data_IF_185643034162
#
_entry.id   IF_185643034162
#
_cell.length_a   1.000
_cell.length_b   1.000
_cell.length_c   1.000
_cell.angle_alpha   90.00
_cell.angle_beta   90.00
_cell.angle_gamma   90.00
#
_symmetry.space_group_name_H-M   'P 1'
#
loop_
_entity.id
_entity.type
_entity.pdbx_description
1 polymer ?
#
# COMPACT_ATOMS: atom_id res chain seq x y z
N UNK A 1 -22.09 -8.41 59.38
CA UNK A 1 -22.88 -7.98 58.43
C UNK A 1 -22.03 -6.77 57.58
N UNK A 2 -20.77 -7.49 56.68
CA UNK A 2 -20.08 -6.59 55.85
C UNK A 2 -20.13 -6.37 54.98
N UNK A 3 -20.26 -5.30 54.07
CA UNK A 3 -20.90 -5.49 52.77
C UNK A 3 -19.00 -4.62 52.58
N UNK A 4 -17.98 -5.49 51.90
CA UNK A 4 -17.12 -4.69 51.42
C UNK A 4 -16.90 -3.85 49.79
N UNK A 5 -16.31 -2.83 49.73
CA UNK A 5 -16.64 -2.17 48.67
C UNK A 5 -15.99 -2.79 47.14
N UNK A 6 -16.50 -3.14 46.43
CA UNK A 6 -16.53 -3.24 45.17
C UNK A 6 -15.62 -2.69 43.83
N UNK A 7 -14.30 -3.68 43.71
CA UNK A 7 -13.70 -3.16 42.85
C UNK A 7 -14.39 -2.65 41.22
N UNK A 8 -14.09 -1.68 40.39
CA UNK A 8 -14.65 -1.47 39.21
C UNK A 8 -13.96 -2.06 38.37
N UNK A 9 -15.25 -3.00 37.80
CA UNK A 9 -14.65 -3.84 36.36
C UNK A 9 -13.96 -2.78 35.24
N UNK A 10 -12.81 -2.77 35.13
CA UNK A 10 -12.14 -2.19 33.99
C UNK A 10 -12.05 -3.38 32.76
N UNK A 11 -13.59 -3.61 32.29
CA UNK A 11 -13.94 -4.16 30.78
C UNK A 11 -14.78 -3.19 30.22
N UNK A 12 -14.21 -2.82 29.10
CA UNK A 12 -15.10 -2.42 27.39
C UNK A 12 -14.88 -0.89 27.98
N UNK A 13 -13.58 -0.12 27.43
CA UNK A 13 -13.07 1.18 26.57
C UNK A 13 -12.20 1.26 25.80
N UNK A 14 -11.54 0.35 25.19
CA UNK A 14 -10.63 0.33 24.35
C UNK A 14 -11.00 -0.06 22.82
N UNK A 15 -11.40 0.59 21.88
CA UNK A 15 -12.54 -0.03 20.91
C UNK A 15 -12.64 1.66 20.23
N UNK A 16 -12.67 2.43 20.92
CA UNK A 16 -13.25 4.01 20.14
C UNK A 16 -11.47 4.88 20.41
N UNK A 17 -10.62 4.25 19.20
CA UNK A 17 -9.68 5.14 18.91
C UNK A 17 -10.48 5.57 17.17
N UNK A 18 -11.70 5.98 17.38
CA UNK A 18 -12.39 6.58 16.65
C UNK A 18 -11.30 6.78 14.80
N UNK A 19 -11.53 5.87 14.26
CA UNK A 19 -11.20 6.57 12.60
C UNK A 19 -11.57 8.19 11.97
N UNK A 20 -11.37 9.03 13.29
CA UNK A 20 -11.84 10.38 12.85
C UNK A 20 -10.45 10.99 12.74
N UNK A 21 -9.51 10.72 12.14
CA UNK A 21 -8.75 11.64 11.62
C UNK A 21 -8.68 11.19 9.58
N UNK A 22 -9.67 10.71 9.09
CA UNK A 22 -10.14 10.52 7.99
C UNK A 22 -10.68 11.66 7.52
N UNK A 23 -10.49 12.67 7.86
CA UNK A 23 -10.98 14.38 7.69
C UNK A 23 -10.29 15.35 7.70
N UNK A 24 -10.21 16.11 6.38
CA UNK A 24 -9.06 17.61 5.92
C UNK A 24 -8.06 17.06 5.84
N UNK A 25 -7.17 16.59 5.67
CA UNK A 25 -6.12 16.81 4.49
C UNK A 25 -6.46 17.22 2.96
N UNK A 26 -7.45 18.08 3.02
CA UNK A 26 -7.20 18.60 1.38
C UNK A 26 -6.65 18.88 0.71
N UNK A 27 -6.35 18.77 -0.87
CA UNK A 27 -5.70 19.20 -1.45
C UNK A 27 -4.04 18.55 -1.97
N UNK A 28 -3.96 18.18 -3.13
CA UNK A 28 -4.29 18.72 -4.51
C UNK A 28 -5.14 17.26 -5.27
N UNK A 29 -6.14 17.94 -5.83
CA UNK A 29 -6.55 17.13 -7.31
C UNK A 29 -5.66 17.53 -8.73
N UNK A 30 -4.66 16.96 -9.10
CA UNK A 30 -4.82 16.37 -10.16
C UNK A 30 -5.74 15.37 -10.96
N UNK A 31 -6.64 15.56 -11.43
CA UNK A 31 -6.62 15.09 -13.30
C UNK A 31 -5.82 14.48 -13.56
N UNK A 32 -6.05 13.32 -13.34
CA UNK A 32 -4.87 12.09 -13.34
C UNK A 32 -4.38 11.78 -14.84
N UNK A 33 -3.55 12.71 -15.52
CA UNK A 33 -3.32 13.43 -16.88
C UNK A 33 -2.40 12.11 -17.54
N UNK A 34 -3.04 10.86 -17.19
CA UNK A 34 -1.95 9.77 -17.97
C UNK A 34 -1.13 9.92 -19.18
N UNK A 35 0.13 9.86 -19.50
CA UNK A 35 0.25 10.13 -20.63
C UNK A 35 0.34 8.58 -21.30
N UNK A 36 -0.37 8.97 -22.13
CA UNK A 36 0.46 7.69 -23.33
C UNK A 36 1.35 8.36 -24.36
N UNK A 37 2.37 7.06 -24.30
CA UNK A 37 3.17 7.42 -25.31
C UNK A 37 3.20 6.39 -26.71
N UNK A 38 4.15 6.09 -27.41
CA UNK A 38 4.32 5.34 -28.22
C UNK A 38 5.09 4.64 -27.81
N UNK A 39 4.97 3.23 -28.43
CA UNK A 39 5.30 1.70 -27.82
C UNK A 39 6.47 1.89 -28.26
N UNK A 40 7.12 2.39 -29.35
CA UNK A 40 8.54 2.08 -30.02
C UNK A 40 9.68 3.54 -30.03
N UNK A 41 8.77 4.57 -29.99
CA UNK A 41 9.82 5.61 -29.83
C UNK A 41 9.89 6.27 -28.46
N UNK A 42 8.28 6.31 -27.20
CA UNK A 42 8.03 6.75 -26.09
C UNK A 42 7.60 8.27 -26.16
N UNK A 43 7.54 8.55 -27.79
CA UNK A 43 7.28 9.79 -27.77
C UNK A 43 5.41 9.70 -27.47
N UNK A 44 5.20 11.34 -26.85
CA UNK A 44 4.10 11.30 -26.24
C UNK A 44 3.04 11.39 -27.16
N UNK A 45 2.25 10.87 -27.14
CA UNK A 45 0.63 10.70 -28.20
C UNK A 45 0.04 11.59 -27.88
N UNK A 46 -0.46 10.84 -26.61
CA UNK A 46 -1.81 11.78 -25.70
C UNK A 46 -1.77 11.74 -24.38
N UNK A 47 -2.78 11.77 -23.90
CA UNK A 47 -2.82 11.53 -22.68
C UNK A 47 -4.33 10.76 -21.90
N UNK A 48 -4.89 10.41 -21.24
CA UNK A 48 -5.81 10.06 -20.83
C UNK A 48 -6.04 10.70 -19.23
N UNK A 49 -7.50 10.21 -18.57
CA UNK A 49 -7.66 10.73 -17.11
C UNK A 49 -7.66 9.82 -15.97
N UNK A 50 -6.84 8.02 -16.81
CA UNK A 50 -6.82 7.03 -16.13
C UNK A 50 -8.75 6.50 -15.68
N UNK A 51 -7.65 5.36 -15.36
CA UNK A 51 -9.13 4.41 -14.36
C UNK A 51 -9.72 5.23 -13.77
N UNK A 52 -11.58 5.01 -13.66
CA UNK A 52 -11.82 5.33 -12.59
C UNK A 52 -12.08 4.82 -11.50
N UNK A 53 -12.18 5.79 -10.00
CA UNK A 53 -12.41 4.82 -8.62
C UNK A 53 -12.58 3.15 -8.66
N UNK A 54 -13.44 2.64 -9.40
CA UNK A 54 -13.50 1.79 -9.87
C UNK A 54 -12.64 0.59 -10.45
N UNK A 55 -11.70 1.35 -10.94
CA UNK A 55 -10.50 0.69 -11.60
C UNK A 55 -10.99 0.49 -13.09
N UNK A 56 -12.17 1.25 -13.99
CA UNK A 56 -12.49 0.87 -14.91
C UNK A 56 -12.19 1.79 -15.47
N UNK A 57 -11.62 1.86 -17.09
CA UNK A 57 -11.09 3.18 -18.19
C UNK A 57 -12.66 3.32 -18.55
N UNK A 58 -12.49 4.64 -18.15
CA UNK A 58 -13.63 5.83 -18.48
C UNK A 58 -14.32 6.09 -19.75
N UNK A 59 -12.81 5.73 -20.37
CA UNK A 59 -12.94 5.53 -22.27
C UNK A 59 -12.79 4.48 -23.13
N UNK A 60 -13.29 3.53 -21.94
CA UNK A 60 -14.04 1.97 -22.50
C UNK A 60 -15.09 1.55 -23.53
N UNK A 61 -15.15 1.19 -24.20
CA UNK A 61 -16.50 0.44 -24.87
C UNK A 61 -16.31 -0.60 -24.72
N UNK A 62 -17.15 -1.15 -25.93
CA UNK A 62 -16.70 -2.61 -25.97
C UNK A 62 -15.58 -3.38 -26.29
N UNK A 63 -15.23 -2.63 -27.04
CA UNK A 63 -13.86 -3.29 -27.29
C UNK A 63 -12.53 -2.28 -26.47
N UNK A 64 -11.20 -3.10 -27.01
CA UNK A 64 -10.06 -2.32 -26.17
C UNK A 64 -9.97 -0.96 -26.08
N UNK A 65 -9.17 -1.24 -24.75
CA UNK A 65 -9.11 0.50 -24.52
C UNK A 65 -8.35 0.78 -25.38
N UNK A 66 -8.24 2.62 -25.17
CA UNK A 66 -7.96 3.79 -26.13
C UNK A 66 -6.18 3.16 -26.38
N UNK A 67 -5.57 3.07 -24.80
CA UNK A 67 -4.07 3.17 -24.44
C UNK A 67 -3.63 1.68 -24.94
N UNK A 68 -4.39 0.53 -25.80
CA UNK A 68 -4.02 -0.56 -26.32
C UNK A 68 -2.91 -0.44 -26.93
N UNK A 69 -2.02 -1.73 -26.57
CA UNK A 69 -0.76 -1.30 -27.73
C UNK A 69 0.12 -0.12 -27.47
N UNK A 70 -0.19 0.38 -26.59
CA UNK A 70 0.45 2.07 -26.00
C UNK A 70 1.67 1.55 -25.12
N UNK A 71 2.35 2.43 -24.66
CA UNK A 71 2.83 2.54 -23.19
C UNK A 71 2.22 3.63 -22.23
N UNK A 72 1.84 3.78 -21.18
CA UNK A 72 1.19 5.02 -20.57
C UNK A 72 2.08 5.11 -18.93
N UNK A 73 2.15 6.27 -18.67
CA UNK A 73 2.76 6.58 -17.48
C UNK A 73 2.13 8.16 -16.51
N UNK A 74 2.16 7.74 -15.07
CA UNK A 74 2.05 8.86 -14.54
C UNK A 74 2.50 10.30 -14.94
N UNK A 75 2.06 11.50 -14.79
CA UNK A 75 2.61 12.43 -15.06
C UNK A 75 3.58 12.87 -14.74
N UNK A 76 4.82 13.15 -14.47
CA UNK A 76 6.36 13.28 -13.74
C UNK A 76 6.65 11.90 -13.02
N UNK A 77 6.42 10.64 -13.38
CA UNK A 77 6.75 9.39 -13.30
C UNK A 77 8.11 9.36 -14.07
N UNK A 78 9.15 8.93 -13.10
CA UNK A 78 10.76 8.56 -13.73
C UNK A 78 10.97 7.82 -14.91
N UNK A 79 10.91 8.12 -16.24
CA UNK A 79 11.32 7.36 -17.54
C UNK A 79 11.94 6.36 -17.20
N UNK A 80 12.54 6.07 -16.14
CA UNK A 80 13.52 4.33 -16.33
C UNK A 80 12.70 3.39 -15.93
N UNK A 81 11.64 4.26 -14.69
CA UNK A 81 11.10 3.32 -14.14
C UNK A 81 9.31 2.73 -14.17
N UNK A 82 8.62 3.36 -15.18
CA UNK A 82 7.85 3.97 -15.65
C UNK A 82 6.59 3.94 -16.53
N UNK A 83 7.39 3.70 -17.76
CA UNK A 83 6.36 3.59 -19.23
C UNK A 83 5.73 1.95 -18.83
N UNK A 84 4.65 1.64 -18.35
CA UNK A 84 3.78 0.36 -18.46
C UNK A 84 3.29 0.46 -20.12
N UNK A 85 3.62 -1.48 -20.22
CA UNK A 85 3.02 -1.67 -21.57
C UNK A 85 1.39 -1.75 -21.21
N UNK A 86 0.44 -1.34 -22.33
CA UNK A 86 -0.49 -1.88 -22.10
C UNK A 86 -0.77 -2.88 -23.42
N UNK A 87 -1.44 -4.16 -22.92
CA UNK A 87 -1.51 -5.02 -24.31
C UNK A 87 -2.92 -4.85 -25.19
N UNK A 88 -2.32 -4.76 -26.93
CA UNK A 88 -3.00 -4.40 -27.78
C UNK A 88 -4.55 -5.21 -27.57
N UNK A 89 -5.13 -6.05 -27.04
CA UNK A 89 -6.57 -6.94 -26.36
C UNK A 89 -6.33 -5.81 -24.96
N UNK A 90 -6.06 -5.28 -24.48
CA UNK A 90 -6.20 -4.76 -23.23
C UNK A 90 -7.67 -4.03 -22.97
N UNK A 91 -9.01 -4.79 -22.56
CA UNK A 91 -10.12 -4.10 -21.66
C UNK A 91 -9.96 -3.54 -20.57
N UNK A 92 -8.34 -3.26 -20.31
CA UNK A 92 -8.47 -2.50 -18.71
C UNK A 92 -7.19 -2.07 -18.36
N UNK A 93 -7.30 -0.59 -17.77
CA UNK A 93 -6.17 -0.01 -17.73
C UNK A 93 -5.27 -0.75 -16.72
N UNK A 94 -3.89 -0.91 -17.11
CA UNK A 94 -2.96 -1.56 -15.69
C UNK A 94 -2.58 -0.78 -15.05
N UNK A 95 -2.88 0.37 -15.30
CA UNK A 95 -2.69 1.92 -13.96
C UNK A 95 -2.97 1.47 -12.90
N UNK A 96 -4.45 1.55 -12.98
CA UNK A 96 -5.68 0.69 -11.54
C UNK A 96 -5.02 -0.35 -10.90
N UNK A 97 -3.90 -1.06 -11.63
CA UNK A 97 -3.14 -2.14 -10.54
C UNK A 97 -2.04 -1.84 -10.24
N UNK A 98 -1.89 -0.63 -10.33
CA UNK A 98 -0.23 -0.27 -9.98
C UNK A 98 -0.73 1.25 -8.74
N UNK A 99 -1.62 1.57 -8.80
CA UNK A 99 -2.15 2.26 -8.02
C UNK A 99 -2.66 1.97 -7.22
N UNK A 100 -3.68 0.55 -7.58
CA UNK A 100 -4.41 0.00 -5.94
C UNK A 100 -2.95 -0.41 -4.99
N UNK A 101 -1.91 -0.85 -5.92
CA UNK A 101 -0.51 -1.75 -5.51
C UNK A 101 0.08 -0.89 -4.28
N UNK A 102 -0.03 0.55 -4.67
CA UNK A 102 0.71 1.99 -4.19
C UNK A 102 -0.12 2.06 -2.40
N UNK A 103 -1.43 2.09 -3.12
CA UNK A 103 -2.08 2.21 -2.20
C UNK A 103 -2.62 0.99 -0.64
N UNK A 104 -2.15 -0.08 -1.61
CA UNK A 104 -2.44 -1.25 -0.30
C UNK A 104 -0.48 -0.91 0.19
N UNK A 105 0.14 -0.75 -0.22
CA UNK A 105 1.53 -0.67 -0.02
C UNK A 105 1.72 0.67 1.63
N UNK A 106 0.88 1.89 1.04
CA UNK A 106 1.02 3.09 1.93
C UNK A 106 -0.28 2.20 3.42
N UNK A 107 -1.21 1.22 3.22
CA UNK A 107 -1.96 1.14 4.13
C UNK A 107 -1.58 0.10 4.93
N UNK A 108 -0.55 -0.81 4.61
CA UNK A 108 0.62 -1.60 5.10
C UNK A 108 1.90 -0.85 5.70
N UNK A 109 2.01 0.05 5.32
CA UNK A 109 3.36 0.98 6.49
C UNK A 109 2.38 1.62 7.90
N UNK A 110 1.01 2.49 7.31
CA UNK A 110 0.46 2.57 8.11
C UNK A 110 0.05 1.77 9.48
N UNK A 111 -0.06 0.47 9.10
CA UNK A 111 -0.62 -1.00 10.11
C UNK A 111 0.87 -1.01 10.85
N UNK A 112 1.70 -1.26 10.29
CA UNK A 112 3.22 -1.74 10.69
C UNK A 112 3.72 -0.01 11.85
N UNK A 113 3.32 0.88 11.18
CA UNK A 113 3.59 2.14 11.98
C UNK A 113 2.59 1.97 13.72
N UNK A 114 1.38 2.07 13.42
CA UNK A 114 0.96 1.68 14.38
C UNK A 114 1.16 0.36 15.55
N UNK A 115 1.46 -0.42 14.81
CA UNK A 115 2.17 -1.53 15.55
C UNK A 115 3.35 -1.53 16.49
N UNK A 116 3.96 -0.79 15.68
CA UNK A 116 5.23 -0.23 16.29
C UNK A 116 5.30 1.17 17.76
N UNK A 117 4.28 1.83 17.40
CA UNK A 117 3.82 2.66 18.25
C UNK A 117 3.00 1.87 19.45
N UNK A 118 2.59 0.81 19.79
CA UNK A 118 1.92 -0.09 20.25
C UNK A 118 3.13 -0.66 20.86
N UNK A 119 3.81 -1.23 20.88
CA UNK A 119 4.86 -1.72 20.81
C UNK A 119 6.18 -0.46 21.84
N UNK A 120 5.95 0.40 21.53
CA UNK A 120 6.72 1.53 22.16
C UNK A 120 5.50 2.33 23.61
N UNK A 121 4.22 2.27 23.22
CA UNK A 121 3.53 2.54 24.54
C UNK A 121 3.54 1.18 26.21
N UNK A 122 3.27 -0.08 25.04
CA UNK A 122 3.76 -1.45 25.67
C UNK A 122 5.20 -1.25 26.89
N UNK A 123 6.26 -0.89 26.37
CA UNK A 123 7.28 -1.08 26.53
C UNK A 123 7.39 0.45 28.03
N UNK A 124 6.84 1.43 27.53
CA UNK A 124 6.78 2.87 28.57
C UNK A 124 6.08 2.02 29.84
N UNK A 125 4.89 1.60 29.47
CA UNK A 125 4.04 0.92 30.55
C UNK A 125 4.60 -0.02 31.80
N UNK A 126 5.50 -1.10 31.04
CA UNK A 126 5.80 -2.18 32.14
C UNK A 126 7.09 -1.64 32.59
N UNK A 127 7.86 -0.41 32.08
CA UNK A 127 9.30 0.40 32.86
C UNK A 127 8.58 1.34 33.46
N UNK A 128 6.96 2.08 33.37
CA UNK A 128 6.37 2.95 34.28
C UNK A 128 6.10 1.86 35.55
N UNK A 129 5.77 0.55 35.29
CA UNK A 129 5.22 -0.27 36.56
C UNK A 129 6.36 -0.71 37.05
N UNK A 130 7.55 -1.44 36.62
CA UNK A 130 8.60 -1.21 37.24
C UNK A 130 9.43 -0.01 37.97
N UNK A 131 9.18 1.22 37.54
CA UNK A 131 9.20 2.26 38.63
C UNK A 131 8.56 2.18 39.76
N UNK A 132 7.79 2.10 39.40
CA UNK A 132 6.31 2.08 40.70
C UNK A 132 6.71 1.40 41.51
N UNK A 133 7.28 0.12 41.57
CA UNK A 133 7.40 -1.15 42.38
C UNK A 133 6.41 -2.38 42.17
N UNK A 134 5.43 -2.37 40.97
CA UNK A 134 5.00 -3.42 41.09
C UNK A 134 5.75 -4.86 40.89
N UNK A 135 5.87 -5.29 41.96
CA UNK A 135 6.16 -6.31 42.14
C UNK A 135 6.67 -8.11 41.53
N UNK A 136 5.38 -7.42 40.02
CA UNK A 136 5.72 -8.30 38.79
C UNK A 136 7.56 -7.78 38.29
N UNK A 137 7.80 -6.76 38.76
CA UNK A 137 8.51 -6.00 37.08
C UNK A 137 9.77 -4.99 38.06
N UNK A 138 9.51 -5.12 39.54
CA UNK A 138 10.13 -4.13 40.29
C UNK A 138 11.87 -4.49 40.61
N UNK A 139 12.14 -6.02 40.79
CA UNK A 139 13.73 -6.75 40.08
C UNK A 139 14.16 -6.56 39.18
N UNK A 140 13.24 -6.99 38.17
CA UNK A 140 13.63 -7.07 36.70
C UNK A 140 14.95 -6.46 36.10
N UNK A 141 15.48 -7.03 35.27
CA UNK A 141 16.62 -5.90 34.73
C UNK A 141 16.15 -5.40 33.47
N UNK A 142 16.52 -4.08 32.72
CA UNK A 142 16.13 -3.25 31.32
C UNK A 142 16.09 -4.46 30.42
N UNK A 143 16.90 -5.55 29.96
CA UNK A 143 16.41 -6.29 28.99
C UNK A 143 15.58 -7.46 28.89
N UNK A 144 15.54 -7.74 30.67
CA UNK A 144 14.10 -8.50 30.79
C UNK A 144 12.88 -8.06 30.76
N UNK A 145 12.63 -6.50 30.79
CA UNK A 145 11.81 -5.40 31.00
C UNK A 145 11.28 -5.22 29.11
N UNK A 146 11.97 -5.14 28.61
CA UNK A 146 11.70 -5.00 27.35
C UNK A 146 10.96 -6.39 26.58
N UNK A 147 12.34 -7.55 27.11
CA UNK A 147 11.40 -8.90 26.62
C UNK A 147 10.26 -9.11 26.71
N UNK A 148 9.89 -8.82 28.20
CA UNK A 148 8.58 -8.65 28.75
C UNK A 148 7.59 -7.70 28.08
N UNK A 149 7.48 -6.84 27.86
CA UNK A 149 7.21 -5.91 27.20
C UNK A 149 6.51 -6.06 25.68
N UNK A 150 7.43 -7.19 24.77
CA UNK A 150 7.45 -7.39 23.83
C UNK A 150 6.65 -8.61 23.76
N UNK A 151 6.43 -9.48 24.39
CA UNK A 151 5.80 -10.98 24.69
C UNK A 151 4.40 -10.05 24.89
N UNK A 152 3.98 -9.67 26.00
CA UNK A 152 3.10 -8.85 26.35
C UNK A 152 2.45 -8.47 24.97
N UNK A 153 2.71 -7.42 24.27
CA UNK A 153 2.52 -6.86 23.09
C UNK A 153 2.01 -7.75 21.97
N UNK A 154 3.06 -8.79 21.48
CA UNK A 154 2.78 -9.79 20.75
C UNK A 154 1.68 -10.85 21.21
N UNK A 155 1.42 -10.95 22.15
CA UNK A 155 0.08 -11.98 22.64
C UNK A 155 -1.04 -11.22 22.87
N UNK A 156 -1.23 -9.81 22.23
CA UNK A 156 -2.61 -8.82 22.79
C UNK A 156 -3.37 -9.00 21.59
N UNK A 157 -4.54 -9.18 21.70
CA UNK A 157 -5.40 -9.03 20.45
C UNK A 157 -5.45 -7.72 19.51
N UNK A 158 -5.23 -6.67 19.50
CA UNK A 158 -4.91 -5.84 18.90
C UNK A 158 -3.27 -5.74 18.10
N UNK A 159 -2.30 -6.27 18.98
CA UNK A 159 -0.96 -6.48 17.96
C UNK A 159 -0.80 -7.14 16.71
N UNK A 160 -2.02 -8.44 17.15
CA UNK A 160 -2.45 -9.54 16.23
C UNK A 160 -3.05 -8.92 14.89
N UNK A 161 -4.41 -7.90 15.52
CA UNK A 161 -5.26 -7.71 14.69
C UNK A 161 -4.00 -6.43 13.46
N UNK A 162 -3.62 -5.82 14.02
CA UNK A 162 -2.81 -4.67 13.33
C UNK A 162 -1.82 -5.60 12.06
N UNK A 163 -1.11 -6.95 12.85
CA UNK A 163 -0.26 -7.07 11.88
C UNK A 163 -1.02 -8.23 10.56
N UNK A 164 -2.04 -8.58 10.94
CA UNK A 164 -3.02 -9.64 10.12
C UNK A 164 -3.44 -8.56 8.95
N UNK A 165 -3.61 -7.18 9.27
CA UNK A 165 -4.12 -6.13 8.28
C UNK A 165 -3.09 -6.03 7.20
N UNK A 166 -1.54 -5.62 8.48
CA UNK A 166 -0.62 -5.30 7.65
C UNK A 166 -0.39 -6.26 6.08
N UNK A 167 -0.42 -7.52 6.93
CA UNK A 167 -0.27 -8.95 6.14
C UNK A 167 -1.04 -8.75 4.73
N UNK A 168 -2.51 -8.41 5.22
CA UNK A 168 -3.61 -8.45 3.82
C UNK A 168 -2.90 -7.68 2.53
N UNK A 169 -2.74 -6.21 3.70
CA UNK A 169 -2.51 -5.33 2.70
C UNK A 169 -1.12 -5.37 1.74
N UNK A 170 0.08 -6.09 2.37
CA UNK A 170 1.40 -6.58 1.67
C UNK A 170 0.95 -7.36 0.46
N UNK A 171 -0.20 -8.55 0.79
CA UNK A 171 -0.55 -9.57 -0.07
C UNK A 171 -1.58 -8.94 -1.52
N UNK A 172 -2.39 -8.13 -1.08
CA UNK A 172 -3.08 -7.60 -2.15
C UNK A 172 -2.37 -6.50 -2.89
N UNK A 173 -1.30 -5.68 -2.29
CA UNK A 173 -0.32 -5.06 -3.02
C UNK A 173 0.55 -6.24 -4.08
N UNK A 174 0.94 -7.44 -3.71
CA UNK A 174 1.78 -8.05 -4.35
C UNK A 174 0.74 -9.13 -5.48
N UNK A 175 -0.35 -8.75 -5.10
CA UNK A 175 -1.42 -9.75 -6.09
C UNK A 175 -1.21 -8.64 -7.45
N UNK A 176 -1.28 -7.31 -7.36
CA UNK A 176 -1.68 -5.90 -8.34
C UNK A 176 -0.14 -5.78 -9.00
N UNK A 177 0.77 -6.28 -8.37
CA UNK A 177 1.85 -5.99 -8.88
C UNK A 177 2.14 -7.31 -9.70
N UNK A 178 1.74 -8.00 -9.32
CA UNK A 178 2.44 -9.72 -9.96
C UNK A 178 1.11 -9.29 -11.21
N UNK A 179 0.07 -8.53 -11.23
CA UNK A 179 -1.13 -8.84 -12.58
C UNK A 179 -0.24 -7.43 -13.43
N UNK A 180 0.63 -6.81 -13.10
CA UNK A 180 1.14 -5.59 -13.76
C UNK A 180 2.52 -5.83 -14.13
N UNK A 181 3.18 -6.95 -13.64
CA UNK A 181 4.33 -7.80 -14.02
C UNK A 181 3.76 -8.50 -15.24
N UNK A 182 2.40 -9.42 -15.17
CA UNK A 182 2.88 -10.69 -16.03
C UNK A 182 2.37 -10.06 -17.55
N UNK A 183 2.51 -8.74 -17.85
CA UNK A 183 2.37 -7.79 -18.81
C UNK A 183 3.80 -6.89 -18.90
N UNK A 184 4.97 -7.78 -18.53
CA UNK A 184 6.45 -6.50 -18.75
C UNK A 184 6.18 -6.23 -20.02
N UNK A 185 6.69 -4.77 -20.55
CA UNK A 185 7.00 -4.26 -21.42
C UNK A 185 8.61 -5.37 -22.00
N UNK A 186 8.55 -5.67 -22.92
CA UNK A 186 9.65 -6.21 -23.60
C UNK A 186 10.21 -5.03 -24.54
N UNK A 187 10.88 -4.10 -24.63
CA UNK A 187 11.69 -3.31 -25.51
C UNK A 187 11.76 -4.15 -27.19
N UNK A 188 10.97 -4.08 -28.27
CA UNK A 188 11.39 -4.78 -29.21
C UNK A 188 12.63 -4.50 -29.71
N UNK A 189 13.77 -5.35 -29.40
CA UNK A 189 14.99 -5.44 -29.78
C UNK A 189 14.53 -5.29 -31.08
N UNK A 190 15.88 -4.28 -31.26
CA UNK A 190 15.41 -3.59 -32.64
C UNK A 190 15.42 -4.21 -33.87
N UNK A 191 14.18 -4.44 -34.03
CA UNK A 191 14.00 -5.48 -35.47
C UNK A 191 14.80 -4.27 -36.18
N UNK A 192 16.10 -4.96 -36.52
CA UNK A 192 16.95 -4.09 -37.66
C UNK A 192 15.51 -4.29 -39.11
N UNK A 193 16.30 -3.15 -38.99
CA UNK A 193 15.08 -2.61 -40.78
C UNK A 193 16.23 -3.30 -41.71
N UNK A 194 15.87 -4.19 -42.80
CA UNK A 194 16.03 -4.85 -43.51
C UNK A 194 16.45 -3.36 -44.24
N UNK A 195 17.72 -2.80 -43.92
CA UNK A 195 19.00 -2.40 -45.44
C UNK A 195 18.42 -2.51 -46.34
N UNK A 196 18.02 -2.14 -47.58
CA UNK A 196 18.18 -2.20 -48.98
C UNK A 196 18.60 -3.45 -49.33
N UNK A 197 17.84 -4.18 -50.39
CA UNK A 197 18.14 -4.90 -51.75
C UNK A 197 16.81 -4.49 -52.62
N UNK A 198 17.41 -3.10 -52.89
CA UNK A 198 16.92 -2.36 -54.10
C UNK A 198 18.40 -3.00 -54.93
N UNK A 199 17.72 -3.94 -55.49
CA UNK A 199 18.53 -4.71 -56.91
C UNK A 199 17.65 -5.72 -57.99
N UNK A 200 17.66 -4.22 -59.28
CA UNK A 200 17.23 -4.41 -60.41
C UNK A 200 16.03 -5.68 -60.96
#
# INVERSE_FOLDING_TARGET
MSHGPTAPRLRGRILQIKAETAGQGGGVMSSDRIEILDATTAARLGHCSGPTTAGECPAADEGPVPCAGRLVRPPGADPQAWPMWVPPDSHHCPLGSAHRAAECLRQADFYQDAWLAGLRRQTELVHHLAAAGDKRFKDEPPDELARISRLRWLGSPYAQELARMEQTFRQRAQGYLAFARRYPYRYPAERSHPTGASDR
#
